data_IF_631745339494
#
_entry.id   IF_631745339494
#
_cell.length_a   1.000
_cell.length_b   1.000
_cell.length_c   1.000
_cell.angle_alpha   90.00
_cell.angle_beta   90.00
_cell.angle_gamma   90.00
#
_symmetry.space_group_name_H-M   'P 1'
#
loop_
_entity.id
_entity.type
_entity.pdbx_description
1 polymer ?
#
# COMPACT_ATOMS: atom_id res chain seq x y z
N UNK A 1 17.80 21.62 7.02
CA UNK A 1 17.41 21.58 6.66
C UNK A 1 16.73 21.74 5.01
N UNK A 2 16.77 23.02 4.60
CA UNK A 2 16.47 23.95 3.23
C UNK A 2 17.62 23.36 2.51
N UNK A 3 18.58 23.75 2.98
CA UNK A 3 19.91 23.46 1.54
C UNK A 3 20.11 21.43 1.38
N UNK A 4 19.54 20.77 2.06
CA UNK A 4 19.77 19.85 1.48
C UNK A 4 18.30 19.07 0.78
N UNK A 5 17.33 19.76 0.50
CA UNK A 5 16.13 19.88 -0.22
C UNK A 5 16.33 19.98 -1.55
N UNK A 6 16.57 21.61 -1.45
CA UNK A 6 17.45 21.85 -2.63
C UNK A 6 18.69 21.89 -3.36
N UNK A 7 19.43 20.87 -2.90
CA UNK A 7 20.62 19.88 -3.20
C UNK A 7 20.16 18.77 -3.97
N UNK A 8 18.92 18.11 -3.11
CA UNK A 8 18.25 16.95 -3.64
C UNK A 8 17.61 16.80 -5.00
N UNK A 9 16.65 18.57 -4.56
CA UNK A 9 16.01 18.72 -5.97
C UNK A 9 16.83 18.97 -7.35
N UNK A 10 17.75 19.84 -6.94
CA UNK A 10 18.83 19.98 -8.31
C UNK A 10 19.40 18.74 -8.71
N UNK A 11 20.29 17.57 -7.34
CA UNK A 11 20.64 16.38 -8.34
C UNK A 11 19.37 15.75 -9.02
N UNK A 12 17.93 15.76 -8.67
CA UNK A 12 17.48 15.09 -9.63
C UNK A 12 17.53 15.42 -10.66
N UNK A 13 16.81 17.04 -10.62
CA UNK A 13 16.97 17.58 -11.92
C UNK A 13 17.95 16.87 -12.81
N UNK A 14 19.26 16.94 -12.07
CA UNK A 14 20.54 17.12 -13.58
C UNK A 14 20.63 15.22 -13.54
N UNK A 15 20.10 14.59 -12.87
CA UNK A 15 19.91 12.96 -13.37
C UNK A 15 18.77 13.09 -14.38
N UNK A 16 17.69 13.75 -14.30
CA UNK A 16 16.68 13.03 -14.56
C UNK A 16 16.27 14.30 -15.55
N UNK A 17 16.46 15.32 -15.85
CA UNK A 17 15.84 16.54 -16.76
C UNK A 17 14.47 16.71 -16.20
N UNK A 18 13.98 16.35 -14.76
CA UNK A 18 12.73 16.74 -14.61
C UNK A 18 12.86 18.45 -14.20
N UNK A 19 11.78 18.93 -14.53
CA UNK A 19 11.58 20.54 -13.99
C UNK A 19 10.50 20.86 -12.84
N UNK A 20 9.86 19.69 -12.36
CA UNK A 20 8.89 19.30 -11.50
C UNK A 20 7.34 19.53 -11.97
N UNK A 21 7.28 19.51 -13.36
CA UNK A 21 5.97 19.60 -14.24
C UNK A 21 5.51 18.31 -14.33
N UNK A 22 3.93 18.04 -14.39
CA UNK A 22 3.86 16.78 -14.42
C UNK A 22 3.59 16.06 -15.69
N UNK A 23 3.35 16.79 -16.18
CA UNK A 23 3.42 16.76 -17.71
C UNK A 23 4.55 16.02 -18.60
N UNK A 24 5.85 17.10 -18.12
CA UNK A 24 6.75 16.46 -18.47
C UNK A 24 7.63 15.54 -17.96
N UNK A 25 7.66 14.92 -16.66
CA UNK A 25 7.66 13.64 -16.16
C UNK A 25 7.70 12.51 -17.39
N UNK A 26 6.22 11.86 -17.13
CA UNK A 26 6.26 11.22 -18.58
C UNK A 26 6.89 11.15 -19.75
N UNK A 27 7.35 11.99 -19.95
CA UNK A 27 7.71 12.57 -21.20
C UNK A 27 9.20 12.14 -21.60
N UNK A 28 9.82 11.82 -20.37
CA UNK A 28 11.33 11.67 -20.02
C UNK A 28 11.66 10.25 -19.86
N UNK A 29 12.27 9.90 -20.59
CA UNK A 29 12.87 8.40 -20.81
C UNK A 29 13.67 8.10 -19.54
N UNK A 30 14.12 8.59 -19.02
CA UNK A 30 14.83 8.56 -18.09
C UNK A 30 14.16 7.99 -16.62
N UNK A 31 13.06 8.89 -16.73
CA UNK A 31 12.08 8.94 -15.45
C UNK A 31 11.53 7.76 -15.80
N UNK A 32 10.82 7.55 -16.83
CA UNK A 32 9.94 6.10 -17.26
C UNK A 32 11.16 5.29 -16.64
N UNK A 33 12.18 5.11 -17.57
CA UNK A 33 12.90 3.74 -17.25
C UNK A 33 12.96 3.78 -15.59
N UNK A 34 13.12 4.45 -15.12
CA UNK A 34 13.67 4.18 -13.62
C UNK A 34 12.51 3.96 -13.11
N UNK A 35 10.89 4.49 -13.61
CA UNK A 35 9.81 3.86 -12.70
C UNK A 35 9.81 2.46 -13.33
N UNK A 36 9.89 1.87 -13.85
CA UNK A 36 9.75 0.88 -14.21
C UNK A 36 10.71 -0.41 -14.38
N UNK A 37 11.73 -0.13 -14.10
CA UNK A 37 12.80 -0.74 -12.60
C UNK A 37 12.80 -1.07 -11.75
N UNK A 38 12.52 0.18 -10.58
CA UNK A 38 11.46 0.35 -9.19
C UNK A 38 10.62 -1.08 -9.73
N UNK A 39 9.65 -0.50 -10.62
CA UNK A 39 8.61 -1.99 -10.37
C UNK A 39 8.37 -3.28 -10.30
N UNK A 40 9.58 -3.24 -11.03
CA UNK A 40 10.88 -4.78 -11.89
C UNK A 40 11.54 -5.04 -10.57
N UNK A 41 11.98 -4.05 -9.40
CA UNK A 41 12.60 -4.66 -8.88
C UNK A 41 11.68 -4.84 -7.44
N UNK A 42 10.49 -4.31 -7.20
CA UNK A 42 9.60 -4.72 -6.09
C UNK A 42 8.87 -6.34 -6.59
N UNK A 43 8.33 -5.90 -7.88
CA UNK A 43 8.19 -7.47 -8.48
C UNK A 43 8.76 -9.11 -7.74
N UNK A 44 10.22 -8.53 -8.29
CA UNK A 44 11.25 -9.57 -7.78
C UNK A 44 11.48 -9.71 -6.31
N UNK A 45 11.39 -8.69 -5.54
CA UNK A 45 10.87 -8.51 -3.79
C UNK A 45 10.16 -9.55 -3.51
N UNK A 46 9.13 -9.27 -3.77
CA UNK A 46 7.69 -9.77 -3.78
C UNK A 46 7.36 -10.81 -4.43
N UNK A 47 8.42 -11.53 -5.40
CA UNK A 47 7.73 -12.77 -6.04
C UNK A 47 7.58 -14.07 -5.12
N UNK A 48 8.34 -13.99 -4.18
CA UNK A 48 8.37 -14.88 -3.43
C UNK A 48 7.03 -15.19 -2.15
N UNK A 49 6.63 -13.81 -2.23
CA UNK A 49 5.20 -13.60 -1.08
C UNK A 49 4.33 -14.79 -2.02
N UNK A 50 3.82 -14.48 -2.92
CA UNK A 50 2.68 -15.03 -3.83
C UNK A 50 2.46 -16.40 -4.03
N UNK A 51 4.21 -17.03 -3.33
CA UNK A 51 4.11 -18.95 -3.72
C UNK A 51 3.83 -18.85 -2.14
N UNK A 52 4.13 -18.43 -1.19
CA UNK A 52 3.95 -18.75 0.28
C UNK A 52 3.07 -19.16 0.87
N UNK A 53 2.21 -19.97 1.50
CA UNK A 53 1.17 -20.59 2.49
C UNK A 53 0.62 -19.34 3.50
N UNK A 54 0.13 -20.33 3.98
CA UNK A 54 -0.51 -19.31 5.34
C UNK A 54 0.21 -19.44 6.12
N UNK A 55 0.69 -18.98 7.18
CA UNK A 55 1.46 -18.75 8.34
C UNK A 55 1.00 -17.89 9.74
N UNK A 56 1.64 -18.31 10.45
CA UNK A 56 1.32 -17.68 12.27
C UNK A 56 -0.30 -17.59 12.11
N UNK A 57 -0.50 -16.07 12.36
CA UNK A 57 -2.05 -15.46 12.82
C UNK A 57 -3.14 -16.24 11.71
N UNK A 58 -2.31 -16.53 10.31
CA UNK A 58 -3.77 -17.20 9.99
C UNK A 58 -4.07 -18.61 9.96
N UNK A 59 -3.39 -18.92 10.69
CA UNK A 59 -4.05 -19.93 11.05
C UNK A 59 -5.29 -20.15 11.75
N UNK A 60 -5.42 -19.45 12.77
CA UNK A 60 -6.86 -18.79 13.10
C UNK A 60 -7.99 -17.44 12.88
N UNK A 61 -6.85 -16.65 11.89
CA UNK A 61 -7.77 -15.84 11.64
C UNK A 61 -8.67 -16.16 10.33
N UNK A 62 -7.73 -16.72 9.48
CA UNK A 62 -8.42 -17.40 8.02
C UNK A 62 -8.21 -18.98 7.72
N UNK A 63 -7.64 -19.91 8.27
CA UNK A 63 -7.96 -20.98 8.09
C UNK A 63 -8.91 -22.14 8.79
N UNK A 64 -8.98 -21.82 9.82
CA UNK A 64 -9.48 -22.11 10.75
C UNK A 64 -11.06 -21.10 10.81
N UNK A 65 -11.33 -20.08 10.39
CA UNK A 65 -12.29 -19.23 11.02
C UNK A 65 -13.28 -19.43 9.93
N UNK A 66 -14.30 -20.22 10.71
CA UNK A 66 -15.49 -20.42 9.80
C UNK A 66 -16.25 -19.05 9.08
N UNK A 67 -16.03 -17.80 10.34
CA UNK A 67 -16.57 -16.72 10.00
C UNK A 67 -16.38 -15.65 8.76
N UNK A 68 -15.17 -16.13 8.09
CA UNK A 68 -14.77 -15.68 6.93
C UNK A 68 -15.49 -16.21 5.62
N UNK A 69 -16.15 -17.73 5.78
CA UNK A 69 -16.67 -18.24 4.73
C UNK A 69 -17.82 -17.29 4.42
N UNK A 70 -18.51 -16.76 5.31
CA UNK A 70 -19.98 -15.83 5.06
C UNK A 70 -19.97 -14.47 5.18
N UNK A 71 -20.21 -13.64 4.05
CA UNK A 71 -20.09 -12.11 4.37
C UNK A 71 -21.43 -11.64 5.43
N UNK A 72 -20.88 -11.51 6.93
CA UNK A 72 -22.02 -11.05 7.55
C UNK A 72 -21.07 -10.02 8.03
N UNK A 73 -21.11 -9.02 7.14
CA UNK A 73 -21.14 -7.64 7.67
C UNK A 73 -21.45 -7.15 9.00
N UNK A 74 -22.77 -7.45 9.19
CA UNK A 74 -23.68 -7.19 11.10
C UNK A 74 -22.69 -8.13 12.08
N UNK A 75 -22.22 -9.10 11.95
CA UNK A 75 -21.75 -9.73 12.78
C UNK A 75 -19.99 -9.37 13.20
N UNK A 76 -19.55 -9.23 11.40
CA UNK A 76 -18.23 -8.34 12.00
C UNK A 76 -17.98 -6.93 12.70
N UNK A 77 -19.30 -6.42 12.55
CA UNK A 77 -19.09 -4.81 13.08
C UNK A 77 -19.68 -4.78 14.05
N UNK A 78 -20.15 -6.07 15.23
CA UNK A 78 -20.53 -6.62 16.47
C UNK A 78 -19.84 -7.47 17.22
N UNK A 79 -19.35 -8.49 16.71
CA UNK A 79 -18.70 -9.29 17.54
C UNK A 79 -16.96 -9.17 17.08
N UNK A 80 -15.97 -9.44 18.32
CA UNK A 80 -14.84 -9.12 18.04
C UNK A 80 -14.61 -10.96 18.02
N UNK A 81 -15.05 -11.81 18.29
CA UNK A 81 -15.04 -13.19 18.07
C UNK A 81 -15.11 -13.50 16.70
N UNK A 82 -15.54 -13.03 15.56
CA UNK A 82 -15.65 -13.05 14.25
C UNK A 82 -14.08 -12.79 13.76
N UNK A 83 -13.25 -11.69 14.05
CA UNK A 83 -11.29 -12.06 14.03
C UNK A 83 -10.91 -13.31 14.03
N UNK A 84 -10.73 -13.85 15.01
CA UNK A 84 -9.74 -15.10 15.54
C UNK A 84 -11.15 -16.10 15.95
N UNK A 85 -10.90 -17.53 15.69
CA UNK A 85 -10.83 -18.44 16.90
C UNK A 85 -10.24 -18.59 17.86
N UNK A 86 -9.20 -18.32 17.70
CA UNK A 86 -8.13 -18.33 19.16
C UNK A 86 -8.75 -17.31 20.29
N UNK A 87 -9.28 -17.39 21.01
CA UNK A 87 -10.13 -16.46 22.47
C UNK A 87 -9.06 -15.26 22.81
N UNK A 88 -7.63 -15.47 23.04
CA UNK A 88 -6.41 -14.85 23.29
C UNK A 88 -6.28 -13.59 22.59
N UNK A 89 -6.87 -14.05 21.30
CA UNK A 89 -6.46 -12.91 19.73
C UNK A 89 -8.07 -12.66 19.44
N UNK A 90 -8.98 -12.58 19.76
CA UNK A 90 -10.04 -11.66 19.34
C UNK A 90 -10.07 -10.03 19.95
N UNK A 91 -10.07 -9.12 18.95
CA UNK A 91 -9.92 -8.01 18.37
C UNK A 91 -10.95 -7.86 17.82
N UNK A 92 -11.36 -6.26 18.09
CA UNK A 92 -12.44 -5.45 16.87
C UNK A 92 -11.60 -5.32 15.95
N UNK A 93 -11.81 -5.99 14.67
CA UNK A 93 -11.13 -5.78 14.05
C UNK A 93 -12.28 -6.22 12.19
N UNK A 94 -13.07 -5.27 12.17
CA UNK A 94 -14.15 -5.44 11.48
C UNK A 94 -13.91 -5.62 10.03
N UNK A 95 -13.42 -4.26 9.47
CA UNK A 95 -12.68 -4.49 8.05
C UNK A 95 -11.19 -5.46 7.57
N UNK A 96 -10.85 -6.12 8.43
CA UNK A 96 -9.79 -7.19 8.42
C UNK A 96 -10.73 -8.66 7.99
N UNK A 97 -11.72 -8.28 9.16
CA UNK A 97 -12.44 -9.99 9.03
C UNK A 97 -13.50 -9.77 7.46
N UNK A 98 -13.54 -8.53 7.33
CA UNK A 98 -14.49 -8.47 5.74
C UNK A 98 -13.70 -8.77 4.65
N UNK A 99 -11.91 -8.13 4.88
CA UNK A 99 -11.72 -8.31 3.56
C UNK A 99 -11.08 -9.35 3.38
N UNK A 100 -10.89 -10.81 4.51
CA UNK A 100 -10.51 -12.04 4.41
C UNK A 100 -11.57 -12.81 3.81
N UNK A 101 -13.29 -12.61 4.19
CA UNK A 101 -14.31 -12.91 3.42
C UNK A 101 -13.98 -12.30 2.54
N UNK A 102 -14.04 -11.67 1.49
CA UNK A 102 -14.02 -11.45 0.50
C UNK A 102 -12.93 -12.07 -0.21
N UNK A 103 -12.11 -11.91 0.14
CA UNK A 103 -11.02 -13.01 -0.82
C UNK A 103 -11.32 -14.19 -0.76
N UNK A 104 -11.78 -14.70 0.33
CA UNK A 104 -12.46 -16.25 0.57
C UNK A 104 -13.63 -16.60 -0.72
N UNK A 105 -14.41 -15.48 -0.58
CA UNK A 105 -15.34 -15.77 -1.62
C UNK A 105 -15.02 -15.67 -3.03
N UNK A 106 -14.21 -14.69 -3.09
CA UNK A 106 -13.18 -14.66 -4.70
C UNK A 106 -12.68 -15.53 -5.11
N UNK A 107 -11.79 -16.35 -4.29
CA UNK A 107 -10.98 -17.29 -4.41
C UNK A 107 -11.63 -18.62 -4.73
N UNK A 108 -12.91 -18.84 -4.06
CA UNK A 108 -13.75 -20.08 -3.76
C UNK A 108 -13.01 -20.47 -2.83
N UNK A 109 -12.81 -20.32 -1.93
CA UNK A 109 -11.84 -21.20 -0.96
C UNK A 109 -10.80 -20.46 -0.52
N UNK A 110 -9.81 -21.24 0.25
CA UNK A 110 -8.20 -20.89 0.93
C UNK A 110 -7.34 -20.97 0.16
N UNK A 111 -7.13 -20.06 -0.55
CA UNK A 111 -6.47 -19.81 -1.28
C UNK A 111 -4.99 -18.81 -1.57
N UNK A 112 -3.97 -19.10 -0.36
CA UNK A 112 -2.80 -18.14 -0.45
C UNK A 112 -3.10 -16.58 -0.88
N UNK A 113 -2.46 -17.41 -2.24
CA UNK A 113 -2.01 -16.39 -3.48
C UNK A 113 -3.48 -15.40 -3.82
N UNK A 114 -4.50 -15.44 -3.78
CA UNK A 114 -5.68 -14.65 -3.70
C UNK A 114 -5.52 -13.58 -2.73
N UNK A 115 -5.19 -14.65 -1.32
CA UNK A 115 -5.05 -13.49 -0.18
C UNK A 115 -3.83 -12.35 -0.07
N UNK A 116 -2.94 -13.31 -0.99
CA UNK A 116 -1.24 -11.93 -0.84
C UNK A 116 -1.20 -11.46 -1.84
N UNK A 117 -1.95 -11.54 -3.18
CA UNK A 117 -2.00 -10.42 -4.35
C UNK A 117 -2.96 -9.65 -3.81
N UNK A 118 -4.25 -9.24 -3.08
CA UNK A 118 -5.21 -8.61 -2.49
C UNK A 118 -4.11 -7.53 -1.81
N UNK A 119 -3.53 -8.02 -0.68
CA UNK A 119 -2.56 -7.58 0.12
C UNK A 119 -0.99 -6.74 -0.61
N UNK A 120 -0.93 -7.03 -1.58
CA UNK A 120 0.18 -6.08 -2.37
C UNK A 120 -1.05 -5.57 -3.17
N UNK A 121 -1.71 -5.44 -4.02
CA UNK A 121 -2.27 -4.39 -4.32
C UNK A 121 -2.57 -3.08 -3.50
N UNK A 122 -3.03 -3.94 -2.22
CA UNK A 122 -3.56 -2.44 -0.65
C UNK A 122 -2.48 -2.33 -0.35
N UNK A 123 -0.88 -2.77 -0.52
CA UNK A 123 0.78 -2.21 -0.15
C UNK A 123 0.92 -0.98 -1.80
N UNK A 124 0.42 -1.08 -2.78
CA UNK A 124 0.61 -1.07 -3.77
C UNK A 124 0.04 0.69 -3.80
N UNK A 125 -0.80 0.55 -3.73
CA UNK A 125 -2.56 2.10 -2.89
C UNK A 125 -1.43 2.58 -2.42
N UNK A 126 -0.98 1.92 -0.85
CA UNK A 126 -1.02 2.82 -0.35
C UNK A 126 0.59 3.54 -0.37
N UNK A 127 1.46 3.35 -1.11
CA UNK A 127 2.74 3.77 -1.76
C UNK A 127 2.10 4.65 -2.33
N UNK A 128 1.29 4.55 -3.58
CA UNK A 128 0.60 5.64 -3.93
C UNK A 128 0.02 6.92 -3.86
N UNK A 129 -0.61 6.35 -2.63
CA UNK A 129 -1.18 7.35 -1.73
C UNK A 129 -0.26 8.20 -0.64
N UNK A 130 0.90 7.59 -0.14
CA UNK A 130 1.78 8.28 0.35
C UNK A 130 2.54 9.03 -0.36
N UNK A 131 2.59 9.03 -1.43
CA UNK A 131 3.78 9.24 -2.60
C UNK A 131 2.80 10.84 -2.82
N UNK A 132 2.04 11.04 -2.97
CA UNK A 132 0.97 12.22 -3.29
C UNK A 132 0.59 12.92 -2.36
N UNK A 133 0.52 12.45 -0.79
CA UNK A 133 0.81 13.05 0.18
C UNK A 133 2.01 13.54 0.08
N UNK A 134 2.85 12.91 0.38
CA UNK A 134 4.34 13.58 0.09
C UNK A 134 4.35 15.11 -0.89
N UNK A 135 4.17 14.46 -2.18
CA UNK A 135 4.02 15.39 -2.84
C UNK A 135 3.46 16.70 -2.61
N UNK A 136 2.31 16.68 -2.10
CA UNK A 136 1.44 17.68 -1.74
C UNK A 136 2.01 18.57 -0.54
N UNK A 137 2.30 17.84 0.05
CA UNK A 137 3.03 18.21 1.12
C UNK A 137 4.38 19.69 0.83
N UNK A 138 5.00 18.99 0.11
CA UNK A 138 6.15 19.68 -0.59
C UNK A 138 5.59 20.69 -1.30
N UNK A 139 4.69 20.70 -1.64
CA UNK A 139 4.07 21.67 -2.81
C UNK A 139 3.84 23.09 -2.19
N UNK A 140 2.64 22.33 -0.57
CA UNK A 140 2.54 23.63 0.12
C UNK A 140 3.66 24.06 1.04
N UNK A 141 4.65 23.72 1.53
CA UNK A 141 5.90 23.99 2.29
C UNK A 141 6.29 25.21 0.88
N UNK A 142 6.52 24.74 -0.44
CA UNK A 142 7.33 25.74 -1.06
C UNK A 142 6.42 27.05 -1.74
N UNK A 143 5.08 27.03 -1.45
CA UNK A 143 3.91 27.95 -1.69
C UNK A 143 4.40 28.98 -0.68
N UNK A 144 4.13 28.46 0.46
CA UNK A 144 4.51 29.07 2.20
C UNK A 144 6.16 29.90 2.28
N UNK A 145 6.74 29.57 2.12
CA UNK A 145 8.09 29.92 1.34
C UNK A 145 7.65 31.53 0.37
N UNK A 146 7.25 31.47 -0.71
CA UNK A 146 7.34 32.05 -1.57
C UNK A 146 6.35 33.05 -1.26
N UNK A 147 5.45 33.03 -0.13
CA UNK A 147 4.48 34.21 0.52
C UNK A 147 4.95 34.99 1.61
N UNK A 148 5.70 34.37 2.36
CA UNK A 148 6.55 35.14 3.46
C UNK A 148 7.88 35.80 2.63
N UNK A 149 8.03 35.80 1.26
CA UNK A 149 9.68 36.64 0.72
C UNK A 149 9.21 37.56 0.12
N UNK A 150 7.41 37.74 -0.44
CA UNK A 150 7.14 38.82 -1.04
C UNK A 150 5.62 39.36 -0.22
N UNK A 151 5.49 38.90 0.30
CA UNK A 151 4.27 39.72 1.43
C UNK A 151 4.61 39.88 2.72
#
# INVERSE_FOLDING_TARGET
MITLFTKLRTTIYQITGYKGDNKSAFKNPIFVLLSVMLVLILLLAYSNHFSNGFQFDDNHTIENNKAIQDIDISAFFKDPATFSTLPSNRSYRPYTTLENAIDYQLADGLHPEAFHIHIFIFFLFTCAALCLFVKKLLDQLEFSKYNQLWG
#
